data_IF_752323035316
#
_entry.id   IF_752323035316
#
_cell.length_a   1.000
_cell.length_b   1.000
_cell.length_c   1.000
_cell.angle_alpha   90.00
_cell.angle_beta   90.00
_cell.angle_gamma   90.00
#
_symmetry.space_group_name_H-M   'P 1'
#
loop_
_entity.id
_entity.type
_entity.pdbx_description
1 polymer ?
#
# COMPACT_ATOMS: atom_id res chain seq x y z
N UNK A 1 41.06 17.35 6.56
CA UNK A 1 39.23 17.63 5.75
C UNK A 1 39.05 16.21 5.92
N UNK A 2 38.18 16.08 7.50
CA UNK A 2 37.58 14.64 6.99
C UNK A 2 35.99 14.70 6.51
N UNK A 3 36.14 13.86 5.78
CA UNK A 3 34.76 13.36 5.00
C UNK A 3 34.38 12.58 5.91
N UNK A 4 33.29 13.57 6.68
CA UNK A 4 32.20 12.12 7.33
C UNK A 4 31.16 11.58 5.85
N UNK A 5 31.73 10.55 6.00
CA UNK A 5 30.75 9.83 5.39
C UNK A 5 29.55 9.18 5.89
N UNK A 6 28.42 10.05 5.72
CA UNK A 6 27.68 9.71 6.67
C UNK A 6 26.48 8.60 5.87
N UNK A 7 26.88 7.48 6.31
CA UNK A 7 25.93 6.35 6.47
C UNK A 7 24.81 6.79 6.79
N UNK A 8 23.88 7.13 6.21
CA UNK A 8 22.19 7.50 6.59
C UNK A 8 21.99 6.22 7.43
N UNK A 9 21.22 6.33 8.47
CA UNK A 9 21.08 5.18 9.47
C UNK A 9 19.91 4.86 9.29
N UNK A 10 19.63 3.61 8.16
CA UNK A 10 18.55 3.23 8.06
C UNK A 10 16.94 2.91 9.63
N UNK A 11 16.74 4.50 10.11
CA UNK A 11 16.27 3.75 11.23
C UNK A 11 14.55 3.45 11.20
N UNK A 12 14.44 2.50 11.59
CA UNK A 12 13.08 2.02 11.73
C UNK A 12 12.15 3.79 11.76
N UNK A 13 10.93 4.05 11.27
CA UNK A 13 9.96 5.04 11.25
C UNK A 13 9.78 4.68 12.31
N UNK A 14 9.22 5.94 13.09
CA UNK A 14 8.52 6.57 14.51
C UNK A 14 7.55 6.57 14.39
N UNK A 15 6.77 7.34 13.51
CA UNK A 15 5.45 8.27 13.34
C UNK A 15 4.89 7.07 13.08
N UNK A 16 3.38 7.48 14.51
CA UNK A 16 2.65 6.59 14.50
C UNK A 16 2.00 5.86 13.16
N UNK A 17 1.58 6.81 12.16
CA UNK A 17 0.92 6.25 10.93
C UNK A 17 1.86 5.70 10.24
N UNK A 18 2.91 5.40 9.99
CA UNK A 18 3.82 4.66 9.36
C UNK A 18 4.65 3.41 10.02
N UNK A 19 3.75 2.62 10.45
CA UNK A 19 4.46 1.05 11.12
C UNK A 19 4.27 0.44 10.11
N UNK A 20 5.45 -0.54 10.51
CA UNK A 20 6.21 -1.84 9.58
C UNK A 20 5.33 -2.46 10.56
N UNK A 21 5.25 -3.65 9.52
CA UNK A 21 4.76 -4.67 9.97
C UNK A 21 3.41 -5.18 8.98
N UNK A 22 2.20 -5.84 10.04
CA UNK A 22 1.21 -6.51 8.97
C UNK A 22 0.22 -5.43 8.86
N UNK A 23 -0.75 -5.09 7.63
CA UNK A 23 -1.49 -3.98 7.28
C UNK A 23 -2.52 -5.42 6.60
N UNK A 24 -3.92 -4.51 6.58
CA UNK A 24 -5.09 -5.08 5.91
C UNK A 24 -5.61 -4.11 5.57
N UNK A 25 -6.34 -4.31 4.44
CA UNK A 25 -7.68 -3.25 4.39
C UNK A 25 -8.29 -3.78 2.73
N UNK A 26 -8.70 -2.91 1.77
CA UNK A 26 -9.96 -3.12 0.89
C UNK A 26 -9.10 -2.27 -0.20
N UNK A 27 -9.50 -2.66 -1.20
CA UNK A 27 -9.79 -1.43 -2.78
C UNK A 27 -11.34 -1.68 -2.93
N UNK A 28 -11.87 -0.86 -3.33
CA UNK A 28 -13.07 -0.56 -3.57
C UNK A 28 -13.19 -0.47 -5.28
N UNK A 29 -14.01 -0.81 -6.13
CA UNK A 29 -14.31 -0.74 -7.46
C UNK A 29 -15.63 -1.07 -8.00
N UNK A 30 -16.36 -0.54 -8.22
CA UNK A 30 -17.57 -0.05 -9.19
C UNK A 30 -18.39 -0.17 -7.37
N UNK A 31 -18.22 -0.02 -6.44
CA UNK A 31 -19.05 0.17 -4.91
C UNK A 31 -19.16 -1.45 -4.47
N UNK A 32 -17.98 -2.29 -5.08
CA UNK A 32 -17.37 -3.43 -4.38
C UNK A 32 -16.21 -3.62 -3.66
N UNK A 33 -15.78 -4.15 -2.63
CA UNK A 33 -14.84 -3.87 -2.10
C UNK A 33 -14.23 -5.68 -2.12
N UNK A 34 -12.77 -5.50 -2.44
CA UNK A 34 -11.62 -6.73 -2.25
C UNK A 34 -10.92 -6.48 -0.99
N UNK A 35 -10.63 -6.88 -0.36
CA UNK A 35 -10.03 -7.43 0.63
C UNK A 35 -8.27 -7.53 0.14
N UNK A 36 -7.53 -7.49 0.95
CA UNK A 36 -6.15 -7.49 1.09
C UNK A 36 -5.27 -7.24 2.16
N UNK A 37 -4.55 -8.43 2.29
CA UNK A 37 -3.39 -8.47 2.92
C UNK A 37 -1.83 -7.91 2.96
N UNK A 38 -1.18 -6.88 3.52
CA UNK A 38 0.19 -6.80 3.11
C UNK A 38 1.08 -7.34 4.65
N UNK A 39 2.00 -7.07 4.09
CA UNK A 39 3.42 -6.77 5.07
C UNK A 39 4.49 -5.33 4.57
N UNK A 40 4.01 -4.47 5.07
CA UNK A 40 4.64 -3.63 4.77
C UNK A 40 6.21 -2.60 5.49
N UNK A 41 6.93 -2.36 5.21
CA UNK A 41 8.29 -1.66 5.53
C UNK A 41 8.22 -0.21 5.56
N UNK A 42 8.29 0.28 6.49
CA UNK A 42 8.31 2.01 6.36
C UNK A 42 9.75 2.40 6.83
N UNK A 43 10.71 2.86 5.73
CA UNK A 43 12.14 3.13 6.46
C UNK A 43 12.45 4.73 5.60
N UNK A 44 12.97 5.91 6.34
CA UNK A 44 14.12 6.76 5.26
C UNK A 44 13.08 7.08 4.11
N UNK A 45 11.71 7.60 4.33
CA UNK A 45 10.38 8.10 3.65
C UNK A 45 10.44 7.19 2.52
N UNK A 46 10.69 5.81 2.46
CA UNK A 46 10.15 4.34 1.53
C UNK A 46 9.37 3.77 2.10
N UNK A 47 8.16 3.08 1.29
CA UNK A 47 7.29 2.15 2.02
C UNK A 47 7.77 0.97 0.85
N UNK A 48 8.24 -0.43 1.41
CA UNK A 48 8.17 -1.38 0.58
C UNK A 48 7.70 -3.03 1.17
N UNK A 49 7.07 -3.38 0.23
CA UNK A 49 6.56 -4.71 0.86
C UNK A 49 5.71 -5.49 0.04
N UNK A 50 4.77 -6.43 0.53
CA UNK A 50 4.34 -7.68 -0.25
C UNK A 50 3.08 -7.85 0.35
N UNK A 51 2.41 -8.71 -0.19
CA UNK A 51 0.60 -8.74 -0.11
C UNK A 51 0.05 -10.00 -0.47
N UNK A 52 -0.93 -10.29 -0.69
CA UNK A 52 -2.26 -11.09 -1.47
C UNK A 52 -3.78 -10.08 -1.33
N UNK A 53 -3.97 -10.38 -2.29
CA UNK A 53 -5.64 -10.33 -2.40
C UNK A 53 -6.20 -11.20 -3.72
N UNK A 54 -7.44 -10.64 -3.87
CA UNK A 54 -8.03 -11.85 -5.15
C UNK A 54 -8.06 -11.81 -6.16
N UNK A 55 -6.93 -10.62 -6.61
CA UNK A 55 -6.09 -10.91 -8.07
C UNK A 55 -4.80 -11.92 -7.79
N UNK A 56 -4.17 -11.57 -6.83
CA UNK A 56 -2.52 -12.63 -6.42
C UNK A 56 -2.04 -12.29 -5.83
N UNK A 57 -0.81 -13.15 -5.44
CA UNK A 57 0.63 -12.32 -4.96
C UNK A 57 1.03 -10.96 -5.43
N UNK A 58 1.55 -10.08 -4.71
CA UNK A 58 1.80 -8.58 -5.20
C UNK A 58 3.14 -8.24 -4.77
N UNK A 59 3.61 -7.08 -4.96
CA UNK A 59 4.50 -6.82 -4.12
C UNK A 59 4.54 -4.96 -4.06
N UNK A 60 4.75 -4.27 -3.32
CA UNK A 60 4.60 -2.86 -3.01
C UNK A 60 6.35 -1.95 -3.28
N UNK A 61 6.27 -0.81 -4.01
CA UNK A 61 7.26 -0.41 -3.64
C UNK A 61 6.65 1.54 -3.61
N UNK A 62 6.97 2.27 -2.89
CA UNK A 62 6.57 3.67 -2.89
C UNK A 62 7.23 4.45 -1.96
N UNK A 63 7.01 5.63 -1.61
CA UNK A 63 7.37 6.50 -1.03
C UNK A 63 6.11 7.36 -0.19
N UNK A 64 6.29 7.72 1.00
CA UNK A 64 5.88 8.52 1.90
C UNK A 64 6.49 9.94 2.44
N UNK A 65 5.48 10.62 2.65
CA UNK A 65 6.03 12.51 3.41
C UNK A 65 5.82 11.93 4.90
N UNK A 66 6.52 12.44 5.88
CA UNK A 66 6.53 12.42 7.09
C UNK A 66 5.66 13.66 7.87
N UNK A 67 5.20 14.94 7.08
CA UNK A 67 5.05 16.46 6.96
C UNK A 67 3.57 16.54 7.20
N UNK A 68 3.62 15.73 5.57
CA UNK A 68 1.64 16.08 4.81
C UNK A 68 1.05 14.63 4.94
N UNK A 69 1.87 13.67 5.43
CA UNK A 69 1.30 12.17 5.70
C UNK A 69 0.92 11.61 3.78
N UNK A 70 1.61 12.50 3.32
CA UNK A 70 1.04 11.49 1.46
C UNK A 70 1.95 10.36 1.05
N UNK A 71 1.37 9.65 0.26
CA UNK A 71 1.90 8.60 -0.23
C UNK A 71 1.76 7.96 -1.15
N UNK A 72 2.92 7.48 -1.62
CA UNK A 72 2.49 7.04 -3.49
C UNK A 72 3.34 5.67 -3.15
N UNK A 73 2.70 4.40 -3.91
CA UNK A 73 3.26 3.20 -4.16
C UNK A 73 2.57 3.02 -5.37
N UNK A 74 3.36 2.24 -5.70
CA UNK A 74 2.85 1.16 -6.95
C UNK A 74 3.47 -0.58 -6.35
N UNK A 75 1.79 -1.21 -6.92
CA UNK A 75 1.40 -2.34 -6.66
C UNK A 75 1.74 -2.86 -7.52
N UNK A 76 2.45 -3.67 -7.90
CA UNK A 76 3.00 -4.63 -8.96
C UNK A 76 2.55 -6.33 -9.10
N UNK A 77 1.65 -7.13 -9.66
CA UNK A 77 1.48 -8.45 -9.90
C UNK A 77 2.53 -8.99 -10.61
N UNK A 78 2.75 -9.82 -10.10
CA UNK A 78 4.32 -10.78 -10.37
C UNK A 78 3.68 -10.91 -12.03
N UNK A 79 4.39 -10.81 -13.07
CA UNK A 79 4.28 -11.04 -14.75
C UNK A 79 3.16 -10.47 -15.15
N UNK A 80 2.35 -9.42 -14.49
CA UNK A 80 1.24 -9.41 -15.10
C UNK A 80 1.07 -7.29 -15.00
N UNK A 81 0.42 -6.69 -14.47
CA UNK A 81 0.21 -4.93 -14.16
C UNK A 81 0.30 -4.35 -13.42
N UNK A 82 0.51 -3.04 -13.26
CA UNK A 82 1.19 -2.21 -12.46
C UNK A 82 -0.13 -1.57 -11.90
N UNK A 83 -0.53 -1.33 -10.73
CA UNK A 83 -1.29 -0.18 -10.38
C UNK A 83 -1.04 0.94 -8.82
N UNK A 84 -0.98 2.03 -9.26
CA UNK A 84 -0.39 2.97 -8.88
C UNK A 84 -1.63 3.77 -7.81
N UNK A 85 -1.09 3.67 -6.35
CA UNK A 85 -1.86 4.12 -5.04
C UNK A 85 -1.51 5.24 -4.72
N UNK A 86 -2.35 6.96 -4.70
CA UNK A 86 -2.23 7.76 -4.22
C UNK A 86 -3.06 8.09 -3.12
N UNK A 87 -2.09 8.28 -2.02
CA UNK A 87 -3.47 8.44 -0.66
C UNK A 87 -2.71 9.21 0.52
N UNK A 88 -3.17 9.29 1.19
CA UNK A 88 -2.74 10.61 3.07
C UNK A 88 -3.17 9.26 4.12
N UNK A 89 -1.83 9.01 4.70
CA UNK A 89 -1.33 8.48 6.04
C UNK A 89 -2.50 9.74 7.12
N UNK A 90 -3.60 9.03 7.80
CA UNK A 90 -4.35 9.42 9.18
C UNK A 90 -4.06 8.25 10.11
N UNK A 91 -4.58 8.56 11.36
CA UNK A 91 -4.58 7.67 12.37
C UNK A 91 -4.80 6.33 12.20
N UNK A 92 -5.60 6.46 11.28
CA UNK A 92 -7.19 5.32 10.81
C UNK A 92 -6.11 4.37 9.78
N UNK A 93 -5.72 4.55 9.37
CA UNK A 93 -4.70 4.36 8.32
C UNK A 93 -4.21 5.22 7.19
N UNK A 94 -3.97 4.24 5.86
CA UNK A 94 -3.57 5.58 4.42
C UNK A 94 -4.97 5.24 3.70
N UNK A 95 -5.48 6.26 3.08
CA UNK A 95 -6.63 6.45 1.93
C UNK A 95 -6.15 6.49 1.26
N UNK A 96 -6.76 6.79 -0.19
CA UNK A 96 -6.49 7.77 -1.42
C UNK A 96 -7.38 6.79 -2.70
N UNK A 97 -7.29 7.06 -3.61
CA UNK A 97 -7.20 6.10 -5.19
C UNK A 97 -6.03 5.33 -5.55
N UNK A 98 -6.97 4.34 -6.11
CA UNK A 98 -5.77 3.63 -6.62
C UNK A 98 -6.41 3.80 -8.06
N UNK A 99 -5.27 3.91 -9.52
CA UNK A 99 -5.55 3.63 -10.62
C UNK A 99 -4.70 2.77 -11.39
N UNK A 100 -5.33 2.16 -12.73
CA UNK A 100 -4.69 1.29 -13.93
C UNK A 100 -4.78 2.12 -14.97
N UNK A 101 -3.88 1.91 -15.64
CA UNK A 101 -3.07 2.88 -16.83
C UNK A 101 -2.74 1.79 -18.19
N UNK A 102 -3.69 2.30 -19.28
CA UNK A 102 -3.13 1.42 -20.22
C UNK A 102 -2.29 2.15 -20.94
N UNK A 103 -1.30 1.55 -21.44
CA UNK A 103 -0.21 1.75 -22.70
C UNK A 103 -0.41 3.56 -23.52
N UNK A 104 0.04 4.14 -22.91
CA UNK A 104 -0.13 5.50 -23.38
C UNK A 104 -0.59 6.53 -22.43
N UNK A 105 -0.64 6.40 -21.04
CA UNK A 105 -1.26 6.97 -19.81
C UNK A 105 -2.50 6.95 -19.90
N UNK A 106 -3.38 6.89 -20.16
CA UNK A 106 -5.19 6.99 -20.54
C UNK A 106 -5.20 5.98 -18.98
N UNK A 107 -6.21 6.46 -18.27
CA UNK A 107 -6.56 5.79 -17.17
C UNK A 107 -7.63 4.37 -17.67
N UNK A 108 -7.36 3.71 -17.33
CA UNK A 108 -8.09 1.98 -17.41
C UNK A 108 -9.05 1.96 -16.71
N UNK A 109 -8.99 1.91 -15.64
CA UNK A 109 -9.61 1.77 -14.01
C UNK A 109 -8.80 2.91 -13.09
N UNK A 110 -10.00 2.94 -12.19
CA UNK A 110 -9.92 3.92 -10.55
C UNK A 110 -10.75 3.20 -9.74
N UNK A 111 -10.28 3.32 -8.68
CA UNK A 111 -11.12 3.53 -7.29
C UNK A 111 -10.75 3.97 -6.13
N UNK A 112 -11.14 3.43 -4.89
CA UNK A 112 -10.80 3.99 -3.84
C UNK A 112 -10.31 2.82 -2.98
N UNK A 113 -9.38 3.05 -2.01
CA UNK A 113 -8.73 2.10 -1.00
C UNK A 113 -8.45 2.68 0.30
N UNK A 114 -8.82 1.89 1.16
CA UNK A 114 -8.26 2.22 2.57
C UNK A 114 -7.22 0.65 2.98
N UNK A 115 -6.58 1.12 3.62
CA UNK A 115 -5.12 -0.17 4.55
C UNK A 115 -4.98 0.65 5.69
N UNK A 116 -5.02 -0.50 6.65
CA UNK A 116 -4.23 -0.32 7.78
C UNK A 116 -3.92 -0.90 9.00
N UNK A 117 -3.06 -1.07 9.71
CA UNK A 117 -1.99 -1.83 10.49
C UNK A 117 -3.19 -2.73 11.15
N UNK A 118 -2.77 -3.89 11.42
CA UNK A 118 -3.30 -5.03 11.81
C UNK A 118 -3.24 -5.03 13.47
N UNK A 119 -3.85 -4.78 14.52
CA UNK A 119 -3.75 -4.82 15.92
C UNK A 119 -2.96 -6.14 16.36
N UNK A 120 -2.16 -6.13 17.21
CA UNK A 120 -1.51 -7.36 17.96
C UNK A 120 -3.11 -8.06 18.52
N UNK A 121 -3.75 -7.55 18.39
CA UNK A 121 -5.00 -8.23 19.28
C UNK A 121 -5.94 -8.69 18.40
N UNK A 122 -6.32 -8.73 17.00
CA UNK A 122 -6.85 -8.83 15.96
C UNK A 122 -6.30 -10.43 15.38
N UNK A 123 -6.92 -11.21 15.73
CA UNK A 123 -7.62 -12.97 14.79
C UNK A 123 -7.59 -12.43 13.39
N UNK A 124 -7.52 -11.86 12.46
CA UNK A 124 -8.17 -11.91 11.06
C UNK A 124 -8.73 -13.09 10.92
N UNK A 125 -10.10 -12.90 10.93
CA UNK A 125 -11.41 -14.32 11.13
C UNK A 125 -11.67 -13.96 9.21
N UNK A 126 -11.37 -14.82 8.96
CA UNK A 126 -12.06 -14.81 7.25
C UNK A 126 -13.30 -14.58 6.93
N UNK A 127 -13.84 -13.89 7.09
CA UNK A 127 -15.33 -13.59 6.81
C UNK A 127 -15.58 -12.96 5.09
N UNK A 128 -16.38 -14.21 4.61
CA UNK A 128 -16.28 -14.67 3.61
C UNK A 128 -16.33 -13.07 2.11
N UNK A 129 -15.48 -13.09 1.28
CA UNK A 129 -15.57 -12.43 0.45
C UNK A 129 -16.84 -12.02 -0.47
N UNK A 130 -16.92 -11.48 -1.37
CA UNK A 130 -17.68 -10.78 -2.38
C UNK A 130 -16.76 -10.74 -3.38
N UNK A 131 -16.41 -11.54 -4.21
CA UNK A 131 -15.52 -11.43 -5.34
C UNK A 131 -15.77 -10.71 -6.27
N UNK A 132 -14.67 -9.71 -5.93
CA UNK A 132 -15.09 -8.56 -7.57
C UNK A 132 -13.44 -9.20 -8.36
N UNK A 133 -14.09 -9.35 -9.46
CA UNK A 133 -12.96 -9.81 -10.90
C UNK A 133 -11.90 -8.95 -11.03
N UNK A 134 -10.77 -9.68 -10.76
CA UNK A 134 -9.61 -8.26 -11.15
C UNK A 134 -9.80 -7.51 -12.74
N UNK A 135 -9.49 -6.32 -12.77
CA UNK A 135 -9.26 -5.49 -13.87
C UNK A 135 -8.19 -6.62 -14.80
N UNK A 136 -9.06 -6.60 -15.67
CA UNK A 136 -8.57 -7.31 -17.02
C UNK A 136 -7.36 -7.00 -17.69
#
# INVERSE_FOLDING_TARGET
>A
MDVDSGQGNDAHETDGRFRSGRWTGYWEQDGRRARMRLELTFAGGRIVGDGRDVVGDFVISGAYDRQTGVCTMQKTYLGQHDVDYDGTAAADGIRGIWRIFLAGGLIDDAGTFHIWPVSDDESVSESVEEQVAAPV
#
